data_IF_182627555110
#
_entry.id   IF_182627555110
#
_cell.length_a   1.000
_cell.length_b   1.000
_cell.length_c   1.000
_cell.angle_alpha   90.00
_cell.angle_beta   90.00
_cell.angle_gamma   90.00
#
_symmetry.space_group_name_H-M   'P 1'
#
loop_
_entity.id
_entity.type
_entity.pdbx_description
1 polymer ?
#
# COMPACT_ATOMS: atom_id res chain seq x y z
N UNK A 1 -0.39 3.16 -13.13
CA UNK A 1 0.75 1.90 -13.61
C UNK A 1 -0.09 0.84 -13.98
N UNK A 2 0.19 0.11 -14.74
CA UNK A 2 -0.35 -1.45 -15.09
C UNK A 2 0.34 -2.21 -14.18
N UNK A 3 0.17 -3.37 -13.76
CA UNK A 3 0.71 -4.25 -12.98
C UNK A 3 1.02 -5.01 -14.54
N UNK A 4 2.36 -5.50 -14.57
CA UNK A 4 2.93 -6.30 -15.67
C UNK A 4 3.03 -7.99 -14.78
N UNK A 5 2.37 -8.92 -15.07
CA UNK A 5 2.28 -10.22 -14.53
C UNK A 5 3.72 -10.78 -15.70
N UNK A 6 4.62 -11.03 -15.10
CA UNK A 6 5.58 -12.00 -15.69
C UNK A 6 5.74 -13.05 -14.97
N UNK A 7 5.10 -14.28 -15.32
CA UNK A 7 5.91 -14.78 -14.44
C UNK A 7 4.94 -15.22 -13.18
N UNK A 8 4.06 -14.87 -12.51
CA UNK A 8 3.61 -15.00 -11.56
C UNK A 8 4.10 -14.03 -10.66
N UNK A 9 5.22 -13.12 -10.49
CA UNK A 9 5.49 -12.08 -10.15
C UNK A 9 5.02 -11.00 -9.94
N UNK A 10 4.20 -10.49 -9.07
CA UNK A 10 3.80 -9.11 -9.06
C UNK A 10 5.03 -8.35 -8.62
N UNK A 11 5.11 -7.31 -9.23
CA UNK A 11 6.00 -5.87 -9.13
C UNK A 11 5.32 -5.26 -8.70
N UNK A 12 5.21 -4.78 -7.54
CA UNK A 12 4.85 -3.45 -6.58
C UNK A 12 5.67 -2.92 -6.21
N UNK A 13 5.84 -1.89 -7.31
CA UNK A 13 7.04 -0.60 -6.78
C UNK A 13 6.42 0.08 -5.54
N UNK A 14 7.06 -0.15 -4.07
CA UNK A 14 5.99 1.24 -3.67
C UNK A 14 7.60 2.30 -3.59
N UNK A 15 6.79 3.23 -4.54
CA UNK A 15 7.63 4.29 -4.35
C UNK A 15 7.24 5.78 -3.35
N UNK A 16 8.65 5.63 -2.65
CA UNK A 16 8.86 6.64 -1.89
C UNK A 16 9.25 8.17 -2.26
N UNK A 17 8.09 8.85 -3.25
CA UNK A 17 8.62 9.70 -3.26
C UNK A 17 8.54 10.95 -1.72
N UNK A 18 9.86 11.49 -1.30
CA UNK A 18 10.24 12.44 -1.10
C UNK A 18 9.63 13.73 -1.70
N UNK A 19 8.56 14.24 -1.98
CA UNK A 19 8.71 15.45 -2.69
C UNK A 19 9.59 16.79 -1.63
N UNK A 20 10.16 17.40 -2.11
CA UNK A 20 10.52 18.64 -1.55
C UNK A 20 9.46 19.65 -1.58
N UNK A 21 9.23 20.29 -0.60
CA UNK A 21 8.48 21.47 -0.52
C UNK A 21 8.57 22.29 -1.39
N UNK A 22 8.81 22.32 -2.36
CA UNK A 22 8.93 23.80 -3.21
C UNK A 22 7.83 23.64 -4.43
N UNK A 23 6.89 24.98 -4.18
CA UNK A 23 5.58 25.07 -4.79
C UNK A 23 5.76 26.72 -5.79
N UNK A 24 6.30 25.79 -7.25
CA UNK A 24 6.13 26.43 -8.45
C UNK A 24 4.45 26.31 -8.75
N UNK A 25 4.22 27.44 -8.92
CA UNK A 25 2.79 27.98 -9.38
C UNK A 25 2.58 27.20 -11.20
N UNK A 26 2.25 26.03 -10.75
CA UNK A 26 2.26 25.16 -12.32
C UNK A 26 0.44 24.79 -12.16
N UNK A 27 -0.54 25.19 -12.96
CA UNK A 27 -1.82 24.84 -12.59
C UNK A 27 -2.24 23.97 -12.59
N UNK A 28 -3.01 24.20 -10.96
CA UNK A 28 -3.58 23.13 -10.28
C UNK A 28 -4.84 22.81 -10.39
N UNK A 29 -4.29 21.28 -10.23
CA UNK A 29 -4.96 20.41 -10.91
C UNK A 29 -6.07 19.72 -9.53
N UNK A 30 -7.70 20.94 -9.48
CA UNK A 30 -7.87 20.00 -8.23
C UNK A 30 -8.03 18.60 -7.73
N UNK A 31 -7.52 18.18 -6.81
CA UNK A 31 -7.63 16.94 -6.78
C UNK A 31 -9.15 16.56 -6.31
N UNK A 32 -9.13 15.43 -6.58
CA UNK A 32 -10.73 14.97 -6.69
C UNK A 32 -11.11 13.46 -6.16
N UNK A 33 -12.20 12.96 -5.53
CA UNK A 33 -12.14 12.20 -4.41
C UNK A 33 -11.69 10.30 -5.52
N UNK A 34 -11.33 10.19 -7.00
CA UNK A 34 -11.39 9.30 -7.84
C UNK A 34 -9.82 9.34 -7.91
N UNK A 35 -8.93 10.45 -7.18
CA UNK A 35 -7.37 10.46 -7.04
C UNK A 35 -7.52 9.56 -5.87
N UNK A 36 -7.98 9.37 -4.84
CA UNK A 36 -7.76 8.64 -3.57
C UNK A 36 -8.18 7.12 -3.20
N UNK A 37 -8.69 6.61 -4.75
CA UNK A 37 -9.10 5.50 -4.71
C UNK A 37 -8.30 4.56 -5.09
N UNK A 38 -7.72 3.51 -3.77
CA UNK A 38 -6.88 2.79 -4.71
C UNK A 38 -7.16 1.41 -5.73
N UNK A 39 -6.56 1.44 -6.50
CA UNK A 39 -7.18 0.20 -7.46
C UNK A 39 -6.90 -1.51 -6.72
N UNK A 40 -7.79 -1.95 -6.88
CA UNK A 40 -7.84 -3.98 -6.41
C UNK A 40 -7.95 -4.46 -7.62
N UNK A 41 -7.22 -5.64 -7.64
CA UNK A 41 -6.64 -6.60 -8.80
C UNK A 41 -7.63 -7.43 -9.50
N UNK A 42 -8.87 -7.58 -8.11
CA UNK A 42 -10.00 -8.43 -8.15
C UNK A 42 -10.67 -8.84 -6.67
N UNK A 43 -11.55 -9.67 -6.97
CA UNK A 43 -11.99 -9.82 -5.18
C UNK A 43 -11.10 -10.59 -4.15
N UNK A 44 -10.93 -10.27 -2.68
CA UNK A 44 -10.73 -10.71 -1.96
C UNK A 44 -11.46 -12.21 -1.00
N UNK A 45 -10.45 -13.31 -1.72
CA UNK A 45 -11.35 -14.42 -1.41
C UNK A 45 -10.65 -15.23 -0.11
N UNK A 46 -9.44 -14.92 -0.32
CA UNK A 46 -8.41 -15.80 1.00
C UNK A 46 -8.10 -15.41 2.01
N UNK A 47 -8.64 -16.43 3.39
CA UNK A 47 -8.34 -15.85 4.49
C UNK A 47 -6.83 -15.43 4.73
N UNK A 48 -6.71 -14.35 5.61
CA UNK A 48 -5.28 -13.93 5.74
C UNK A 48 -4.90 -14.96 6.89
N UNK A 49 -3.44 -15.56 7.08
CA UNK A 49 -2.74 -16.25 7.89
C UNK A 49 -2.62 -15.22 9.25
N UNK A 50 -2.51 -14.33 8.85
CA UNK A 50 -3.02 -13.40 10.14
C UNK A 50 -3.81 -13.93 11.16
N UNK A 51 -3.45 -14.22 12.90
CA UNK A 51 -4.24 -14.64 13.88
C UNK A 51 -4.77 -13.29 14.70
N UNK A 52 -5.67 -11.97 13.59
CA UNK A 52 -5.88 -10.80 14.39
C UNK A 52 -6.90 -10.76 14.95
N UNK A 53 -8.01 -10.12 15.66
CA UNK A 53 -9.05 -9.39 15.84
C UNK A 53 -9.64 -8.58 15.21
N UNK A 54 -10.82 -8.63 15.34
CA UNK A 54 -11.80 -7.15 14.98
C UNK A 54 -12.31 -6.16 15.98
N UNK A 55 -12.14 -7.10 17.48
CA UNK A 55 -12.93 -6.74 18.28
C UNK A 55 -11.84 -5.77 19.31
N UNK A 56 -12.44 -4.36 19.62
CA UNK A 56 -11.59 -3.23 20.23
C UNK A 56 -11.46 -3.74 21.53
N UNK A 57 -10.11 -3.50 22.40
CA UNK A 57 -10.19 -3.88 23.63
C UNK A 57 -9.59 -5.17 24.05
N UNK A 58 -9.54 -6.36 23.34
CA UNK A 58 -9.66 -7.71 23.89
C UNK A 58 -7.96 -8.00 23.81
N UNK A 59 -7.14 -7.50 23.57
CA UNK A 59 -5.99 -6.98 23.70
C UNK A 59 -5.06 -7.33 22.64
N UNK A 60 -5.73 -8.00 21.68
CA UNK A 60 -5.32 -8.52 20.66
C UNK A 60 -5.03 -6.77 18.92
N UNK A 61 -3.78 -7.53 18.57
CA UNK A 61 -3.93 -6.48 16.94
C UNK A 61 -5.06 -6.69 16.43
N UNK A 62 -5.71 -5.68 15.36
CA UNK A 62 -6.80 -5.40 14.62
C UNK A 62 -6.78 -5.59 13.00
N UNK A 63 -7.39 -5.96 12.44
CA UNK A 63 -7.38 -5.86 11.14
C UNK A 63 -7.94 -4.60 10.98
N UNK A 64 -7.92 -3.97 9.38
CA UNK A 64 -8.35 -2.72 8.78
C UNK A 64 -9.43 -3.47 8.32
N UNK A 65 -10.45 -2.63 8.35
CA UNK A 65 -11.47 -2.86 7.30
C UNK A 65 -11.55 -2.33 6.23
N UNK A 66 -12.36 -2.72 4.89
CA UNK A 66 -12.26 -2.27 3.90
C UNK A 66 -12.68 -0.70 3.52
N UNK A 67 -13.83 -0.10 4.20
CA UNK A 67 -14.47 1.13 4.34
C UNK A 67 -13.55 2.35 5.21
N UNK A 68 -12.60 1.53 6.27
CA UNK A 68 -11.50 2.68 7.10
C UNK A 68 -11.26 4.00 6.32
N UNK A 69 -11.15 4.77 6.27
CA UNK A 69 -10.51 5.77 5.71
C UNK A 69 -9.85 7.03 6.64
N UNK A 70 -9.25 7.42 6.33
CA UNK A 70 -8.12 8.72 7.05
C UNK A 70 -8.49 9.70 6.77
N UNK A 71 -9.25 10.80 6.97
CA UNK A 71 -8.82 12.20 6.47
C UNK A 71 -7.84 12.91 5.46
N UNK A 72 -8.11 13.45 4.42
CA UNK A 72 -6.86 14.56 3.47
C UNK A 72 -6.58 15.38 4.10
N UNK A 73 -7.58 16.19 4.72
CA UNK A 73 -7.58 17.66 5.16
C UNK A 73 -7.43 17.17 6.94
N UNK A 74 -7.41 16.91 7.99
CA UNK A 74 -7.80 16.84 9.15
C UNK A 74 -8.30 18.13 9.93
N UNK A 75 -8.31 19.77 9.46
CA UNK A 75 -8.81 20.79 9.78
C UNK A 75 -10.61 20.42 9.74
N UNK A 76 -11.12 20.93 11.14
CA UNK A 76 -12.37 21.00 11.58
C UNK A 76 -12.91 21.81 10.84
N UNK A 77 -12.44 22.56 10.48
CA UNK A 77 -13.57 23.63 9.53
C UNK A 77 -13.97 23.49 8.06
N UNK A 78 -12.65 22.74 7.49
CA UNK A 78 -12.95 22.21 6.07
C UNK A 78 -13.88 21.34 5.70
N UNK A 79 -14.14 20.23 7.15
CA UNK A 79 -14.71 19.03 6.84
C UNK A 79 -15.89 19.89 7.62
N UNK A 80 -16.41 20.49 7.97
CA UNK A 80 -17.69 20.99 8.79
C UNK A 80 -18.00 21.71 7.38
N UNK A 81 -17.52 22.41 6.39
CA UNK A 81 -17.75 23.23 5.49
C UNK A 81 -18.55 22.39 4.28
N UNK A 82 -17.30 21.25 4.13
CA UNK A 82 -17.67 20.35 3.13
C UNK A 82 -18.90 19.52 3.42
N UNK A 83 -19.46 19.17 4.79
CA UNK A 83 -20.66 18.72 5.14
C UNK A 83 -21.43 19.33 4.92
N UNK A 84 -22.03 20.63 5.11
CA UNK A 84 -22.76 21.72 4.89
C UNK A 84 -22.88 21.67 3.21
N UNK A 85 -22.03 21.70 2.90
CA UNK A 85 -22.26 21.84 1.33
C UNK A 85 -22.84 20.20 0.97
N UNK A 86 -23.15 19.01 1.33
CA UNK A 86 -23.31 17.76 0.87
C UNK A 86 -22.37 16.89 0.05
N UNK A 87 -21.23 17.35 0.59
CA UNK A 87 -19.81 16.48 0.02
C UNK A 87 -19.93 15.38 1.27
N UNK A 88 -18.59 14.56 0.83
CA UNK A 88 -17.89 14.11 1.24
C UNK A 88 -16.48 14.67 1.42
N UNK A 89 -15.93 14.72 2.71
CA UNK A 89 -14.02 15.23 2.36
C UNK A 89 -13.33 14.15 2.22
N UNK A 90 -12.49 14.66 1.01
CA UNK A 90 -11.26 13.75 0.69
C UNK A 90 -10.75 13.24 2.16
N UNK A 91 -10.27 11.80 1.59
CA UNK A 91 -9.70 10.76 2.66
C UNK A 91 -8.63 9.74 1.89
N UNK A 92 -8.08 9.22 2.44
CA UNK A 92 -7.22 8.15 2.03
C UNK A 92 -7.72 6.73 2.64
N UNK A 93 -7.24 5.58 1.91
CA UNK A 93 -7.76 4.34 2.43
C UNK A 93 -6.72 4.09 3.53
N UNK A 94 -6.83 3.78 4.65
CA UNK A 94 -5.87 3.07 6.05
C UNK A 94 -5.11 2.14 5.67
N UNK A 95 -3.89 2.21 5.33
CA UNK A 95 -3.53 1.28 5.16
C UNK A 95 -2.61 0.18 6.47
N UNK A 96 -2.95 -1.42 6.27
CA UNK A 96 -3.64 -2.25 7.67
C UNK A 96 -3.32 -3.63 7.14
N UNK A 97 -3.38 -4.33 7.89
CA UNK A 97 -3.34 -5.83 7.93
C UNK A 97 -4.61 -6.35 7.53
N UNK A 98 -5.18 -7.00 6.19
CA UNK A 98 -6.63 -7.30 5.85
C UNK A 98 -6.89 -8.94 6.06
N UNK A 99 -8.19 -8.69 6.87
CA UNK A 99 -8.59 -10.15 7.10
C UNK A 99 -8.74 -11.00 5.22
N UNK A 100 -9.29 -10.32 4.67
CA UNK A 100 -9.30 -11.02 2.78
C UNK A 100 -8.14 -10.80 2.09
N UNK A 101 -7.38 -11.55 1.48
CA UNK A 101 -6.12 -11.18 0.38
C UNK A 101 -7.05 -11.97 -0.98
N UNK A 102 -6.10 -11.29 -1.80
CA UNK A 102 -6.34 -11.44 -2.98
C UNK A 102 -5.29 -13.07 -3.54
N UNK A 103 -4.18 -12.28 -2.64
CA UNK A 103 -3.60 -13.89 -3.10
C UNK A 103 -3.02 -14.79 -2.14
N UNK A 104 -3.15 -15.77 -2.74
CA UNK A 104 -3.05 -17.02 -2.00
C UNK A 104 -1.44 -17.09 -1.58
N UNK A 105 -0.74 -17.10 -0.15
CA UNK A 105 0.30 -16.75 0.28
C UNK A 105 1.25 -18.39 -0.38
N UNK A 106 0.65 -19.07 -0.30
CA UNK A 106 1.48 -20.51 0.01
C UNK A 106 1.69 -20.76 -2.17
N UNK A 107 1.23 -19.92 -3.20
CA UNK A 107 0.78 -20.23 -4.19
C UNK A 107 1.86 -18.65 -4.88
N UNK A 108 2.01 -17.69 -3.92
CA UNK A 108 2.52 -16.52 -4.22
C UNK A 108 4.22 -16.22 -4.24
N UNK A 109 4.79 -15.37 -5.04
CA UNK A 109 6.11 -15.33 -5.42
C UNK A 109 5.98 -13.44 -5.32
N UNK A 110 7.43 -13.15 -4.74
CA UNK A 110 7.16 -11.72 -4.39
C UNK A 110 8.55 -11.95 -4.87
N UNK A 111 8.70 -10.56 -6.13
CA UNK A 111 9.71 -9.74 -6.43
C UNK A 111 10.17 -8.37 -6.04
N UNK A 112 11.31 -8.23 -5.28
CA UNK A 112 11.37 -6.73 -4.90
C UNK A 112 13.11 -6.23 -5.35
N UNK A 113 12.80 -5.22 -5.76
CA UNK A 113 13.45 -4.21 -6.54
C UNK A 113 13.74 -2.72 -5.82
N UNK A 114 14.54 -2.06 -5.79
CA UNK A 114 15.20 -0.75 -5.41
C UNK A 114 15.78 -0.40 -6.41
N UNK A 115 14.93 1.04 -6.95
CA UNK A 115 16.01 1.71 -7.71
C UNK A 115 15.40 3.36 -7.91
N UNK A 116 16.74 4.16 -7.86
CA UNK A 116 17.07 5.56 -8.05
C UNK A 116 18.54 5.35 -7.06
N UNK A 117 18.25 6.80 -6.18
CA UNK A 117 19.39 6.72 -5.43
C UNK A 117 19.88 5.77 -4.16
N UNK A 118 20.48 5.72 -3.77
CA UNK A 118 20.56 4.88 -2.43
C UNK A 118 20.28 6.30 -1.15
N UNK A 119 19.55 5.35 -0.50
CA UNK A 119 19.01 6.55 0.73
C UNK A 119 18.80 5.46 1.85
N UNK A 120 20.18 6.15 3.37
CA UNK A 120 19.77 5.37 4.56
C UNK A 120 18.62 4.63 4.69
N UNK A 121 18.61 3.36 5.18
CA UNK A 121 17.25 2.43 5.73
C UNK A 121 16.65 2.04 4.43
N UNK A 122 17.20 1.87 3.26
CA UNK A 122 16.97 0.76 2.36
C UNK A 122 16.83 -0.61 2.59
N UNK A 123 17.84 -1.06 3.57
CA UNK A 123 18.12 -2.37 3.50
C UNK A 123 17.12 -2.86 4.20
N UNK A 124 17.00 -1.87 5.89
CA UNK A 124 15.91 -1.96 6.73
C UNK A 124 14.34 -2.34 5.80
N UNK A 125 14.02 -1.52 5.38
CA UNK A 125 12.88 -1.55 4.35
C UNK A 125 12.47 -2.92 3.94
N UNK A 126 13.44 -3.49 2.70
CA UNK A 126 14.05 -4.66 2.78
C UNK A 126 14.16 -5.84 3.50
N UNK A 127 14.59 -5.76 4.65
CA UNK A 127 14.65 -6.46 5.71
C UNK A 127 13.22 -6.86 6.21
N UNK A 128 12.28 -5.77 6.44
CA UNK A 128 10.94 -5.57 7.01
C UNK A 128 10.48 -6.48 6.45
N UNK A 129 10.01 -6.62 4.80
CA UNK A 129 9.52 -6.80 3.72
C UNK A 129 10.06 -8.03 3.81
N UNK A 130 10.84 -8.79 3.61
CA UNK A 130 11.49 -9.94 3.73
C UNK A 130 10.47 -10.56 4.43
N UNK A 131 10.94 -10.54 6.04
CA UNK A 131 10.42 -10.87 7.05
C UNK A 131 8.99 -11.29 7.27
N UNK A 132 8.43 -10.14 6.87
CA UNK A 132 7.01 -10.07 7.19
C UNK A 132 6.51 -11.06 5.79
N UNK A 133 6.91 -10.99 4.38
CA UNK A 133 6.59 -12.34 3.49
C UNK A 133 6.52 -13.83 3.83
N UNK A 134 7.96 -13.97 4.56
CA UNK A 134 8.20 -14.85 5.37
C UNK A 134 7.50 -15.68 6.69
N UNK A 135 8.17 -14.68 7.59
CA UNK A 135 7.34 -15.12 9.00
C UNK A 135 5.76 -15.26 8.85
N UNK A 136 5.38 -14.31 8.21
CA UNK A 136 3.71 -13.79 9.03
C UNK A 136 2.85 -14.62 7.84
N UNK A 137 3.08 -13.96 6.36
CA UNK A 137 2.17 -14.52 5.25
C UNK A 137 2.66 -15.88 4.67
N UNK A 138 3.96 -16.58 4.89
CA UNK A 138 4.63 -17.71 4.90
C UNK A 138 4.74 -17.97 3.03
N UNK A 139 5.17 -16.69 2.99
CA UNK A 139 5.75 -16.65 0.99
C UNK A 139 7.45 -16.83 1.04
N UNK A 140 7.54 -18.15 0.42
CA UNK A 140 8.33 -18.86 0.78
C UNK A 140 9.94 -18.70 -0.66
N UNK A 141 8.89 -18.32 -1.72
CA UNK A 141 9.78 -17.59 -2.97
C UNK A 141 10.25 -15.88 -3.27
N UNK A 142 11.12 -15.85 -2.45
CA UNK A 142 10.83 -14.02 -2.65
C UNK A 142 12.18 -13.93 -3.33
N UNK A 143 12.52 -13.16 -4.54
CA UNK A 143 13.16 -12.93 -5.23
C UNK A 143 13.87 -10.78 -4.95
N UNK A 144 15.35 -10.77 -4.97
CA UNK A 144 15.96 -9.69 -5.29
C UNK A 144 16.20 -9.36 -5.97
N UNK A 145 16.08 -8.77 -6.97
CA UNK A 145 16.25 -7.99 -8.34
C UNK A 145 17.63 -7.01 -8.36
N UNK A 146 18.80 -7.41 -8.84
CA UNK A 146 19.94 -6.47 -8.96
C UNK A 146 19.85 -5.24 -9.59
N UNK A 147 20.46 -3.99 -9.45
CA UNK A 147 20.65 -3.11 -10.17
C UNK A 147 19.31 -2.77 -11.01
N UNK A 148 18.49 -2.27 -9.82
CA UNK A 148 17.10 -1.68 -9.91
C UNK A 148 15.90 -2.59 -10.97
N UNK A 149 15.79 -1.66 -12.27
CA UNK A 149 14.81 -2.25 -13.16
C UNK A 149 15.87 -3.08 -14.25
N UNK A 150 17.03 -2.86 -14.45
CA UNK A 150 18.09 -3.29 -15.79
C UNK A 150 17.80 -4.99 -14.97
N UNK A 151 17.34 -5.64 -13.76
CA UNK A 151 17.77 -6.52 -12.92
C UNK A 151 17.08 -7.43 -13.76
N UNK A 152 15.83 -6.51 -14.09
CA UNK A 152 13.90 -7.28 -14.43
C UNK A 152 14.40 -7.88 -15.76
N UNK A 153 15.45 -6.86 -16.56
CA UNK A 153 15.74 -7.56 -18.14
C UNK A 153 16.22 -8.71 -18.30
N UNK A 154 15.88 -10.26 -19.05
CA UNK A 154 16.83 -11.72 -19.12
C UNK A 154 17.83 -11.45 -19.40
#
# INVERSE_FOLDING_TARGET
MKAKDINGILLKSVFFNVMPYFYPVISRKYMETKDFIVKRLGPCTVKSPLALSKTYGDGQYNYVEDDERIFYDVSLKNYLQTCKQGGEPLSFEKAGPKEMLYFEPAKTRAGIVTCGGLCPGLNNVIRSLVIQLYSRYKVTKILGFRYGYEGLVP
#
